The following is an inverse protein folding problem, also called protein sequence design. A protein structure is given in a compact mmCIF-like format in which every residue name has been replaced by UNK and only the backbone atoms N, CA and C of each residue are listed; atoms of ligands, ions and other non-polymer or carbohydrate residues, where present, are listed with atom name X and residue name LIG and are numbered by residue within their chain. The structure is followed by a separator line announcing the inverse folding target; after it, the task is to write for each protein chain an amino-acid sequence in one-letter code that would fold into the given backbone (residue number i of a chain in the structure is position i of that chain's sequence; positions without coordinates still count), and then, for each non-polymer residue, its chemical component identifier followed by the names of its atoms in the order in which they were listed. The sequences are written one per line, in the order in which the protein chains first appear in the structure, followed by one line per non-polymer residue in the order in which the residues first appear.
data_IF_396606446168
#
_entry.id   IF_396606446168
#
_cell.length_a   1.000
_cell.length_b   1.000
_cell.length_c   1.000
_cell.angle_alpha   90.00
_cell.angle_beta   90.00
_cell.angle_gamma   90.00
#
_symmetry.space_group_name_H-M   'P 1'
#
loop_
_entity.id
_entity.type
_entity.pdbx_description
1 polymer ?
#
# COMPACT_ATOMS: atom_id res chain seq x y z
N UNK A 1 7.45 30.97 9.49
CA UNK A 1 6.35 30.74 7.65
C UNK A 1 6.94 29.45 7.15
N UNK A 2 8.05 29.41 6.66
CA UNK A 2 8.56 28.62 5.43
C UNK A 2 8.58 27.44 6.03
N UNK A 3 8.61 26.86 7.22
CA UNK A 3 8.91 25.65 7.72
C UNK A 3 7.62 24.65 8.10
N UNK A 4 6.50 25.99 8.40
CA UNK A 4 5.41 25.75 8.70
C UNK A 4 4.62 25.02 6.98
N UNK A 5 4.83 25.85 6.44
CA UNK A 5 4.24 25.38 4.89
C UNK A 5 4.48 24.43 4.36
N UNK A 6 6.13 23.84 4.47
CA UNK A 6 6.68 22.41 4.25
C UNK A 6 6.02 21.77 5.04
N UNK A 7 5.81 21.75 6.21
CA UNK A 7 5.53 20.47 7.32
C UNK A 7 3.94 20.42 7.03
N UNK A 8 3.01 21.23 6.53
CA UNK A 8 2.09 21.10 6.71
C UNK A 8 1.55 20.63 4.88
N UNK A 9 2.49 21.08 4.35
CA UNK A 9 2.67 19.80 2.83
C UNK A 9 2.83 18.90 2.80
N UNK A 10 3.85 18.40 3.38
CA UNK A 10 4.17 17.14 3.24
C UNK A 10 4.80 16.26 4.23
N UNK A 11 3.95 16.80 4.89
CA UNK A 11 3.43 15.54 6.61
C UNK A 11 2.78 14.64 6.06
N UNK A 12 2.70 13.31 5.93
CA UNK A 12 1.72 12.29 5.58
C UNK A 12 0.72 12.45 6.41
N UNK A 13 0.57 12.69 7.36
CA UNK A 13 -0.12 12.94 8.57
C UNK A 13 -1.26 13.17 8.50
N UNK A 14 -1.06 15.11 8.02
CA UNK A 14 -1.73 16.09 7.40
C UNK A 14 -2.91 15.75 6.17
N UNK A 15 -4.20 15.25 6.72
CA UNK A 15 -5.10 14.75 5.27
C UNK A 15 -5.68 16.42 5.18
N UNK A 16 -5.83 16.41 3.73
CA UNK A 16 -7.18 17.78 3.26
C UNK A 16 -8.35 17.19 3.24
N UNK A 17 -8.28 15.97 2.49
CA UNK A 17 -9.64 15.52 1.72
C UNK A 17 -10.63 16.04 1.16
N UNK A 18 -9.72 17.11 0.22
CA UNK A 18 -10.20 17.77 -0.98
C UNK A 18 -8.79 18.30 -1.65
N UNK A 19 -8.95 18.02 -2.98
CA UNK A 19 -8.05 18.37 -4.31
C UNK A 19 -8.53 19.48 -4.84
N UNK A 20 -7.14 20.19 -5.39
CA UNK A 20 -7.15 21.24 -6.16
C UNK A 20 -7.71 21.10 -7.38
N UNK A 21 -8.17 19.71 -8.26
CA UNK A 21 -8.90 19.42 -9.23
C UNK A 21 -10.13 19.47 -8.91
N UNK A 22 -10.95 19.16 -7.57
CA UNK A 22 -12.20 19.42 -7.55
C UNK A 22 -12.56 20.77 -6.86
N UNK A 23 -11.85 21.38 -6.21
CA UNK A 23 -12.31 22.58 -6.23
C UNK A 23 -12.38 23.42 -7.46
N UNK A 24 -11.11 23.39 -8.12
CA UNK A 24 -11.72 23.61 -9.77
C UNK A 24 -12.96 23.75 -10.46
N UNK A 25 -12.45 21.97 -10.22
CA UNK A 25 -13.92 21.57 -10.92
C UNK A 25 -15.85 22.10 -10.74
N UNK A 26 -15.41 22.60 -9.06
CA UNK A 26 -16.86 23.15 -8.53
C UNK A 26 -16.44 24.53 -8.29
N UNK A 27 -15.87 25.50 -8.91
CA UNK A 27 -15.31 26.48 -9.16
C UNK A 27 -16.45 27.56 -8.93
N UNK A 28 -17.66 27.34 -9.08
CA UNK A 28 -18.85 28.46 -8.68
C UNK A 28 -19.26 28.25 -7.31
N UNK A 29 -18.80 27.19 -6.62
CA UNK A 29 -18.74 27.01 -5.14
C UNK A 29 -17.88 27.63 -4.39
N UNK A 30 -18.24 29.05 -4.17
CA UNK A 30 -17.85 30.12 -2.97
C UNK A 30 -18.86 30.60 -2.27
N UNK A 31 -18.03 30.80 -1.23
CA UNK A 31 -19.08 30.99 0.39
C UNK A 31 -18.81 32.52 0.22
N UNK A 32 -20.02 33.28 -0.27
CA UNK A 32 -19.93 34.69 0.29
C UNK A 32 -19.87 35.23 1.43
N UNK A 33 -19.81 34.54 2.66
CA UNK A 33 -20.47 34.54 4.68
C UNK A 33 -19.24 34.41 4.85
N UNK A 34 -18.20 33.97 4.49
CA UNK A 34 -17.11 33.41 5.15
C UNK A 34 -16.14 34.50 5.66
N UNK A 35 -15.83 36.05 4.96
CA UNK A 35 -14.76 36.50 5.13
C UNK A 35 -14.91 37.43 5.68
N UNK A 36 -15.74 37.61 6.46
CA UNK A 36 -15.96 38.68 7.35
C UNK A 36 -14.99 38.66 9.12
N UNK A 37 -13.59 37.51 8.93
CA UNK A 37 -13.13 37.89 9.71
C UNK A 37 -11.62 37.63 9.23
N UNK A 38 -10.04 37.97 9.85
CA UNK A 38 -9.04 37.62 9.29
C UNK A 38 -8.90 35.91 9.15
N UNK A 39 -9.27 34.71 8.53
CA UNK A 39 -8.52 33.60 8.08
C UNK A 39 -7.24 33.40 8.03
N UNK A 40 -6.70 33.25 8.66
CA UNK A 40 -4.55 32.39 8.48
C UNK A 40 -4.85 30.94 7.78
N UNK A 41 -4.02 31.33 6.63
CA UNK A 41 -3.67 29.38 5.62
C UNK A 41 -3.81 28.54 6.62
N UNK A 42 -3.31 28.82 7.94
CA UNK A 42 -3.25 27.08 8.52
C UNK A 42 -4.33 26.98 9.50
N UNK A 43 -5.52 28.16 9.77
CA UNK A 43 -6.57 27.71 10.26
C UNK A 43 -7.70 27.12 9.49
N UNK A 44 -7.14 27.29 7.72
CA UNK A 44 -8.47 27.06 7.06
C UNK A 44 -7.82 25.25 6.69
N UNK A 45 -6.42 25.31 6.67
CA UNK A 45 -5.74 23.86 6.85
C UNK A 45 -5.87 22.96 7.89
N UNK A 46 -5.90 23.29 9.49
CA UNK A 46 -6.17 23.11 10.54
C UNK A 46 -7.81 22.42 10.61
N UNK A 47 -8.81 23.47 10.51
CA UNK A 47 -10.52 23.01 9.78
C UNK A 47 -10.34 21.80 8.55
N UNK A 48 -9.56 21.48 7.81
CA UNK A 48 -9.79 20.75 6.91
C UNK A 48 -9.33 18.89 7.49
N UNK A 49 -8.31 19.15 8.15
CA UNK A 49 -7.37 18.31 8.44
C UNK A 49 -7.98 17.42 9.85
N UNK A 50 -8.86 18.41 10.53
CA UNK A 50 -9.72 17.90 11.61
C UNK A 50 -11.17 17.45 11.29
N UNK A 51 -11.35 17.76 10.07
CA UNK A 51 -12.79 17.27 9.37
C UNK A 51 -13.49 18.31 10.12
N UNK A 52 -13.41 19.44 10.44
CA UNK A 52 -14.64 20.48 11.45
C UNK A 52 -15.01 20.92 9.63
N UNK A 53 -14.43 21.10 8.64
CA UNK A 53 -15.41 21.44 7.33
C UNK A 53 -14.95 20.23 6.72
N UNK A 54 -16.18 19.47 5.82
CA UNK A 54 -16.38 18.63 4.84
C UNK A 54 -16.85 18.87 3.99
N UNK A 55 -16.94 17.83 2.64
CA UNK A 55 -17.94 17.82 1.09
C UNK A 55 -17.71 19.54 0.44
N UNK A 56 -18.74 19.77 0.22
CA UNK A 56 -18.69 21.03 -0.58
C UNK A 56 -18.92 22.44 0.90
N UNK A 57 -18.86 21.89 1.73
CA UNK A 57 -18.31 23.54 2.73
C UNK A 57 -17.15 23.36 2.53
N UNK A 58 -16.24 22.38 2.56
CA UNK A 58 -14.15 22.22 2.17
C UNK A 58 -14.12 23.00 1.00
N UNK A 59 -14.87 22.70 -0.19
CA UNK A 59 -14.84 23.33 -1.25
C UNK A 59 -14.85 24.63 -1.18
N UNK A 60 -16.54 25.18 -0.82
CA UNK A 60 -16.28 26.45 -0.84
C UNK A 60 -15.44 27.06 -0.02
N UNK A 61 -14.84 26.82 1.00
CA UNK A 61 -13.54 27.39 2.26
C UNK A 61 -12.51 27.28 1.75
N UNK A 62 -12.11 26.39 0.13
CA UNK A 62 -10.54 26.78 0.28
C UNK A 62 -10.51 27.12 -1.40
N UNK A 63 -11.60 27.19 -2.30
CA UNK A 63 -12.17 28.47 -3.35
C UNK A 63 -12.51 29.43 -2.99
N UNK A 64 -12.76 30.04 -1.88
CA UNK A 64 -12.95 31.10 -1.13
C UNK A 64 -11.64 31.57 -0.65
N UNK A 65 -11.35 31.11 0.09
CA UNK A 65 -9.62 31.48 0.47
C UNK A 65 -8.77 31.92 -0.91
N UNK A 66 -9.02 30.52 -1.63
CA UNK A 66 -7.57 30.96 -2.96
C UNK A 66 -8.08 32.58 -3.77
N UNK A 67 -9.75 32.64 -3.80
CA UNK A 67 -9.88 34.02 -4.43
C UNK A 67 -9.65 35.21 -3.36
N UNK A 68 -9.28 35.01 -2.32
CA UNK A 68 -9.39 36.41 -1.39
C UNK A 68 -7.82 36.62 -1.30
N UNK A 69 -7.18 35.56 -1.22
CA UNK A 69 -5.59 35.60 -0.82
C UNK A 69 -5.05 35.34 -1.40
N UNK A 70 -5.03 34.60 -2.66
CA UNK A 70 -4.17 34.13 -3.97
C UNK A 70 -3.79 32.70 -3.96
N UNK A 71 -3.69 32.17 -4.60
CA UNK A 71 -2.71 30.95 -4.38
C UNK A 71 -2.19 29.99 -4.13
N UNK A 72 -1.76 29.66 -3.54
CA UNK A 72 -0.82 28.71 -3.12
C UNK A 72 -1.50 27.38 -2.34
N UNK A 73 -2.67 27.69 -1.45
CA UNK A 73 -3.08 26.63 -0.83
C UNK A 73 -3.88 25.61 -1.75
N UNK A 74 -3.97 25.52 -3.34
CA UNK A 74 -3.75 24.59 -4.00
C UNK A 74 -2.56 23.62 -3.95
N UNK A 75 -1.71 23.65 -4.04
CA UNK A 75 -0.58 22.92 -4.09
C UNK A 75 -0.21 22.47 -2.70
N UNK A 76 -0.95 23.45 -1.68
CA UNK A 76 -0.67 22.37 -0.17
C UNK A 76 -1.36 21.76 -0.02
N UNK A 77 -2.82 21.83 -0.31
CA UNK A 77 -3.86 20.37 -0.36
C UNK A 77 -3.62 19.30 -1.54
N UNK A 78 -2.93 19.30 -2.33
CA UNK A 78 -2.40 18.26 -3.26
C UNK A 78 -1.01 18.16 -2.71
N UNK A 79 -0.53 18.66 -1.55
CA UNK A 79 0.91 18.21 -1.33
C UNK A 79 2.11 18.29 -2.11
N UNK A 80 2.01 19.14 -2.96
CA UNK A 80 3.66 19.37 -3.76
C UNK A 80 3.02 20.47 -4.48
N UNK A 81 4.51 21.31 -4.04
CA UNK A 81 4.81 22.75 -3.80
C UNK A 81 5.06 23.32 -5.40
N UNK A 82 5.42 22.38 -6.10
CA UNK A 82 6.19 22.05 -7.33
C UNK A 82 7.91 22.51 -7.30
N UNK A 83 8.62 22.35 -5.82
CA UNK A 83 10.10 22.76 -6.00
C UNK A 83 10.80 21.69 -5.94
N UNK A 84 10.59 20.62 -6.69
CA UNK A 84 11.26 19.32 -6.43
C UNK A 84 11.90 18.61 -5.43
N UNK A 85 10.98 19.27 -4.52
CA UNK A 85 12.08 18.93 -3.01
C UNK A 85 10.83 17.46 -2.08
N UNK A 86 11.10 16.60 -1.97
CA UNK A 86 10.13 15.87 -1.30
C UNK A 86 10.87 15.82 0.27
N UNK A 87 10.54 15.09 1.37
CA UNK A 87 10.35 15.16 2.95
C UNK A 87 12.03 14.71 3.31
N UNK A 88 12.39 13.80 2.33
CA UNK A 88 14.11 13.66 2.26
C UNK A 88 15.05 14.52 2.41
N UNK A 89 14.82 15.37 0.78
CA UNK A 89 15.48 16.54 0.61
C UNK A 89 15.60 18.00 2.01
N UNK A 90 13.97 17.84 2.40
CA UNK A 90 13.53 18.68 3.16
C UNK A 90 14.69 18.50 4.60
N UNK A 91 14.40 16.93 5.52
CA UNK A 91 14.64 16.85 6.47
C UNK A 91 16.64 16.65 6.24
N UNK A 92 16.84 16.48 4.82
CA UNK A 92 18.39 16.65 5.05
C UNK A 92 18.81 17.80 5.17
N UNK A 93 17.95 19.05 4.58
CA UNK A 93 18.52 20.63 5.18
C UNK A 93 17.90 21.04 6.54
N UNK A 94 16.85 20.41 7.26
CA UNK A 94 16.45 20.57 8.25
C UNK A 94 15.68 19.73 9.17
N UNK A 95 16.68 18.76 9.24
CA UNK A 95 16.37 17.84 10.76
C UNK A 95 14.68 17.49 11.10
N UNK A 96 14.36 16.59 11.07
CA UNK A 96 13.17 16.08 11.33
C UNK A 96 12.04 17.15 11.37
N UNK A 97 11.87 17.82 10.57
CA UNK A 97 10.97 18.77 10.13
C UNK A 97 9.73 18.48 9.39
N UNK A 98 9.91 17.44 9.04
CA UNK A 98 8.96 16.41 8.15
C UNK A 98 8.95 14.91 8.84
N UNK A 99 7.97 14.67 9.51
CA UNK A 99 7.59 13.49 10.10
C UNK A 99 7.67 12.30 9.15
N UNK A 100 8.38 11.54 8.85
CA UNK A 100 8.61 10.16 8.52
C UNK A 100 8.52 8.93 9.19
N UNK A 101 7.59 7.96 8.01
CA UNK A 101 7.39 6.70 8.76
C UNK A 101 7.54 5.62 7.79
N UNK A 102 8.81 5.24 8.05
CA UNK A 102 9.66 4.24 7.16
C UNK A 102 9.58 2.95 7.68
N UNK A 103 8.95 1.89 6.58
CA UNK A 103 9.04 0.60 6.48
C UNK A 103 9.93 -0.52 5.83
N UNK A 104 10.06 -1.59 6.36
CA UNK A 104 10.94 -2.31 5.04
C UNK A 104 9.78 -2.48 4.12
N UNK A 105 10.67 -2.07 2.49
CA UNK A 105 9.98 -2.79 1.63
C UNK A 105 10.57 -4.04 0.53
N UNK A 106 9.46 -4.76 0.07
CA UNK A 106 10.14 -5.64 -0.16
C UNK A 106 10.27 -5.69 -2.25
N UNK A 107 11.77 -5.95 -2.96
CA UNK A 107 11.54 -6.06 -4.32
C UNK A 107 10.74 -6.96 -4.99
N UNK A 108 10.35 -7.07 -6.20
CA UNK A 108 10.64 -8.14 -7.10
C UNK A 108 11.86 -9.41 -6.51
N UNK A 109 11.46 -10.36 -6.63
CA UNK A 109 12.78 -11.59 -6.50
C UNK A 109 13.21 -11.62 -8.42
N UNK A 110 14.39 -11.29 -8.35
CA UNK A 110 14.98 -11.81 -9.58
C UNK A 110 15.64 -12.92 -9.97
N UNK A 111 15.65 -14.33 -10.31
CA UNK A 111 16.19 -15.63 -10.08
C UNK A 111 18.29 -15.29 -10.32
N UNK A 112 18.93 -16.27 -9.06
CA UNK A 112 19.90 -15.96 -9.45
C UNK A 112 20.28 -14.91 -8.55
N UNK A 113 19.88 -13.73 -7.86
CA UNK A 113 20.30 -12.66 -6.76
C UNK A 113 20.19 -12.76 -5.75
N UNK A 114 19.68 -13.91 -5.32
CA UNK A 114 19.89 -14.13 -3.96
C UNK A 114 21.37 -15.29 -3.08
N UNK A 115 21.87 -15.26 -2.66
CA UNK A 115 23.12 -16.41 -2.32
C UNK A 115 22.48 -16.73 -0.98
N UNK A 116 22.22 -17.68 -1.30
CA UNK A 116 21.67 -18.67 -0.17
C UNK A 116 22.65 -18.51 0.69
N UNK A 117 23.80 -18.75 1.24
CA UNK A 117 24.64 -18.81 2.15
C UNK A 117 24.80 -17.40 2.54
N UNK A 118 23.95 -16.36 2.34
CA UNK A 118 23.53 -15.49 3.19
C UNK A 118 22.39 -15.66 4.59
N UNK A 119 21.74 -16.74 4.35
CA UNK A 119 20.73 -17.10 4.89
C UNK A 119 19.45 -16.31 4.93
N UNK A 120 18.79 -17.46 4.19
CA UNK A 120 17.24 -16.70 3.83
C UNK A 120 16.04 -17.46 4.25
N UNK A 121 15.24 -16.44 4.96
CA UNK A 121 13.90 -16.91 5.36
C UNK A 121 12.68 -16.84 4.56
N UNK A 122 12.21 -18.16 4.62
CA UNK A 122 11.16 -18.07 3.24
C UNK A 122 9.28 -17.82 4.49
N UNK A 123 8.71 -16.75 3.98
CA UNK A 123 7.45 -17.14 4.53
C UNK A 123 6.31 -17.26 3.38
N UNK A 124 5.35 -17.25 4.05
CA UNK A 124 3.62 -17.60 3.09
C UNK A 124 3.96 -15.86 2.97
N UNK A 125 3.57 -15.28 1.84
CA UNK A 125 3.09 -13.86 1.08
C UNK A 125 1.59 -13.89 1.61
N UNK A 126 1.28 -13.12 2.83
CA UNK A 126 0.08 -12.83 3.41
C UNK A 126 -0.81 -11.70 2.27
N UNK A 127 -1.87 -11.57 2.19
CA UNK A 127 -2.87 -10.77 0.91
C UNK A 127 -4.12 -10.58 2.21
N UNK A 128 -3.19 -9.11 2.79
CA UNK A 128 -4.26 -8.43 4.01
C UNK A 128 -3.40 -6.72 3.17
N UNK A 129 -3.66 -6.15 4.88
CA UNK A 129 -3.14 -4.89 5.03
C UNK A 129 -2.17 -4.75 5.83
N UNK A 130 -1.12 -4.44 5.99
CA UNK A 130 0.35 -4.26 6.29
C UNK A 130 0.14 -3.05 7.60
N UNK A 131 0.28 -3.42 8.75
CA UNK A 131 0.07 -3.25 10.52
C UNK A 131 1.18 -2.99 11.13
N UNK A 132 1.69 -2.05 11.46
CA UNK A 132 2.68 -1.82 12.62
C UNK A 132 1.95 -1.48 13.88
N UNK A 133 2.06 -2.82 14.79
CA UNK A 133 1.44 -2.37 16.02
C UNK A 133 3.22 -1.45 17.52
N UNK A 134 2.74 -0.66 17.41
CA UNK A 134 3.57 0.23 18.28
C UNK A 134 3.23 0.18 19.71
N UNK A 135 3.77 -0.41 20.50
CA UNK A 135 3.54 -0.29 21.75
C UNK A 135 4.78 0.42 22.57
N UNK A 136 4.09 1.50 23.33
CA UNK A 136 4.79 2.20 24.08
C UNK A 136 5.66 1.81 25.86
N UNK A 137 6.23 2.84 26.34
CA UNK A 137 6.64 2.20 27.10
C UNK A 137 5.79 1.86 28.79
N UNK A 138 4.25 2.48 28.44
CA UNK A 138 3.34 2.35 29.26
C UNK A 138 2.56 1.03 29.01
N UNK A 139 2.73 0.23 27.92
CA UNK A 139 1.92 -0.61 27.63
C UNK A 139 0.90 -0.38 26.55
N UNK A 140 0.51 0.86 26.38
CA UNK A 140 -0.37 1.65 25.35
C UNK A 140 0.35 0.93 23.77
N UNK A 141 -0.81 0.53 22.95
CA UNK A 141 -0.80 0.19 21.71
C UNK A 141 -1.06 1.16 20.65
N UNK A 142 -0.22 1.73 19.95
CA UNK A 142 -1.33 2.51 18.56
C UNK A 142 -0.92 1.70 17.21
N UNK A 143 -1.94 1.12 16.43
CA UNK A 143 -1.79 0.66 15.27
C UNK A 143 -1.71 1.49 14.32
N UNK A 144 -0.44 1.16 13.15
CA UNK A 144 -0.46 2.40 12.02
C UNK A 144 -0.07 1.44 10.77
N UNK A 145 -0.88 2.06 9.84
CA UNK A 145 -0.62 1.33 8.53
C UNK A 145 1.02 1.80 7.99
N UNK A 146 1.00 1.33 6.57
CA UNK A 146 2.24 1.35 6.00
C UNK A 146 2.95 2.51 5.98
N UNK A 147 2.11 3.55 5.85
CA UNK A 147 2.40 5.43 5.78
C UNK A 147 2.34 5.60 6.92
N UNK A 148 1.92 5.29 8.01
CA UNK A 148 1.97 5.87 9.46
C UNK A 148 0.48 6.26 9.64
N UNK A 149 -0.69 6.10 8.93
CA UNK A 149 -1.88 6.64 9.53
C UNK A 149 -2.37 5.09 10.18
N UNK A 150 -3.23 6.07 11.23
CA UNK A 150 -3.38 5.02 12.54
C UNK A 150 -4.79 4.29 11.80
N UNK A 151 -4.97 3.52 12.44
CA UNK A 151 -6.07 2.18 12.36
C UNK A 151 -6.93 2.56 13.64
N UNK A 152 -8.10 2.53 13.88
CA UNK A 152 -9.17 3.13 14.40
C UNK A 152 -9.96 2.06 14.47
N UNK A 153 -10.20 1.00 13.50
CA UNK A 153 -11.11 -0.27 13.32
C UNK A 153 -10.33 -1.76 13.68
N UNK A 154 -9.17 -1.69 14.62
CA UNK A 154 -8.65 -3.02 15.07
C UNK A 154 -8.76 -2.99 16.71
N UNK A 155 -9.28 -2.64 16.99
CA UNK A 155 -9.38 -2.33 18.42
C UNK A 155 -8.97 -4.32 19.75
N UNK A 156 -9.79 -4.37 18.77
CA UNK A 156 -9.77 -6.20 19.26
C UNK A 156 -7.91 -6.58 19.16
N UNK A 157 -7.49 -6.23 17.91
CA UNK A 157 -5.88 -6.61 17.49
C UNK A 157 -5.68 -5.60 19.02
N UNK A 158 -5.65 -4.28 18.74
CA UNK A 158 -4.91 -3.35 20.00
C UNK A 158 -5.07 -4.22 21.75
N UNK A 159 -6.24 -4.61 21.76
CA UNK A 159 -6.16 -5.61 23.28
C UNK A 159 -5.62 -6.38 23.20
N UNK A 160 -5.56 -7.49 22.63
CA UNK A 160 -4.76 -8.68 22.60
C UNK A 160 -3.15 -8.89 22.41
N UNK A 161 -2.86 -7.43 21.97
CA UNK A 161 -1.90 -7.06 21.71
C UNK A 161 -0.95 -6.25 23.49
N UNK A 162 -1.69 -5.53 23.51
CA UNK A 162 -1.75 -4.98 25.45
C UNK A 162 -1.94 -6.24 26.62
N UNK A 163 -2.75 -7.09 26.18
CA UNK A 163 -2.30 -8.25 27.17
C UNK A 163 -1.40 -9.17 26.76
N UNK A 164 -0.69 -8.50 25.95
CA UNK A 164 0.81 -9.90 25.96
C UNK A 164 1.74 -9.00 27.17
N UNK A 165 1.42 -7.83 27.97
CA UNK A 165 1.84 -7.34 28.55
C UNK A 165 3.63 -6.83 27.97
N UNK A 166 3.55 -7.07 26.65
CA UNK A 166 4.83 -6.32 26.04
C UNK A 166 4.89 -4.96 25.61
N UNK A 167 6.19 -4.40 26.24
CA UNK A 167 6.62 -3.06 26.12
C UNK A 167 7.55 -2.77 25.43
N UNK A 168 7.68 -0.77 24.73
CA UNK A 168 8.68 -0.48 24.25
C UNK A 168 8.88 -1.36 22.45
N UNK A 169 8.06 -1.99 22.10
CA UNK A 169 8.27 -2.78 20.92
C UNK A 169 7.31 -2.44 19.74
N UNK A 170 7.49 -2.23 18.52
CA UNK A 170 6.88 -2.05 17.13
C UNK A 170 6.77 -3.64 16.47
N UNK A 171 5.39 -4.14 16.43
CA UNK A 171 5.37 -4.92 15.45
C UNK A 171 5.30 -4.41 14.53
N UNK A 172 5.36 -6.01 13.47
CA UNK A 172 5.69 -5.74 12.07
C UNK A 172 4.73 -6.84 11.25
N UNK A 173 3.37 -6.45 11.22
CA UNK A 173 2.50 -7.76 10.78
C UNK A 173 1.29 -7.62 9.67
N UNK A 174 0.87 -8.38 9.29
CA UNK A 174 -0.08 -7.74 8.34
C UNK A 174 -1.97 -8.74 8.90
N UNK A 175 -3.21 -7.25 8.60
CA UNK A 175 -4.33 -7.54 9.27
C UNK A 175 -5.21 -8.47 8.19
N UNK A 176 -5.36 -9.64 8.33
CA UNK A 176 -6.38 -10.72 7.68
C UNK A 176 -7.53 -10.70 7.89
N UNK A 177 -8.56 -10.57 7.39
CA UNK A 177 -9.98 -11.42 7.25
C UNK A 177 -9.39 -13.23 6.68
N UNK A 178 -10.13 -13.76 7.77
CA UNK A 178 -9.86 -15.60 7.58
C UNK A 178 -10.74 -16.06 7.43
N UNK A 179 -11.44 -16.42 6.11
CA UNK A 179 -12.68 -17.80 6.54
C UNK A 179 -12.10 -19.23 7.53
N UNK A 180 -13.82 -19.86 7.21
CA UNK A 180 -13.24 -20.91 7.54
C UNK A 180 -12.51 -22.01 7.21
N UNK A 181 -12.12 -21.84 6.29
CA UNK A 181 -10.87 -22.64 5.68
C UNK A 181 -9.68 -22.16 5.72
N UNK A 182 -9.55 -21.22 6.28
CA UNK A 182 -8.35 -20.43 6.32
C UNK A 182 -7.86 -19.43 5.13
N UNK A 183 -8.39 -19.06 4.27
CA UNK A 183 -8.63 -18.70 3.36
C UNK A 183 -8.55 -17.09 3.63
N UNK A 184 -7.66 -16.16 2.88
CA UNK A 184 -7.84 -14.46 3.40
C UNK A 184 -8.56 -13.85 1.99
N UNK A 185 -9.17 -13.09 2.95
CA UNK A 185 -9.93 -12.09 2.16
C UNK A 185 -10.01 -10.44 2.32
N UNK A 186 -8.81 -10.17 1.62
CA UNK A 186 -8.44 -9.15 1.30
C UNK A 186 -9.36 -7.85 0.91
N UNK A 187 -10.26 -8.07 -0.46
CA UNK A 187 -11.52 -6.88 -0.52
C UNK A 187 -12.27 -6.87 0.94
N UNK A 188 -12.48 -7.56 1.54
CA UNK A 188 -13.83 -7.67 2.88
C UNK A 188 -12.92 -6.92 3.78
N UNK A 189 -11.23 -6.91 4.40
CA UNK A 189 -10.75 -6.50 5.03
C UNK A 189 -9.95 -5.07 4.71
N UNK A 190 -10.16 -4.63 3.57
CA UNK A 190 -10.04 -3.47 3.30
C UNK A 190 -11.23 -2.60 3.10
N UNK A 191 -12.64 -3.20 2.55
CA UNK A 191 -14.24 -2.58 2.79
C UNK A 191 -13.80 -2.70 4.53
N UNK A 192 -13.73 -3.07 5.39
CA UNK A 192 -13.95 -3.23 6.87
C UNK A 192 -13.11 -2.12 7.58
N UNK A 193 -12.04 -1.82 6.86
CA UNK A 193 -10.85 -1.04 7.27
C UNK A 193 -11.41 0.99 6.80
N UNK A 194 -12.32 0.96 6.00
CA UNK A 194 -12.11 2.06 5.43
C UNK A 194 -13.56 2.35 6.29
N UNK A 195 -14.49 2.00 6.33
CA UNK A 195 -15.52 2.29 7.23
C UNK A 195 -15.32 3.23 8.25
N UNK A 196 -16.08 4.16 8.37
CA UNK A 196 -16.36 5.13 9.95
C UNK A 196 -16.73 4.51 11.25
N UNK A 197 -16.91 4.59 12.18
CA UNK A 197 -17.62 4.05 13.29
C UNK A 197 -17.26 2.39 13.35
N UNK A 198 -16.97 1.86 12.78
CA UNK A 198 -16.82 0.21 13.05
C UNK A 198 -15.81 -0.11 13.49
N UNK A 199 -16.02 -1.27 14.04
CA UNK A 199 -14.52 -1.94 14.38
C UNK A 199 -14.64 -3.89 13.81
N UNK A 200 -13.67 -3.68 13.48
CA UNK A 200 -13.53 -5.30 12.70
C UNK A 200 -14.17 -6.75 13.73
N UNK A 201 -14.55 -7.34 13.56
CA UNK A 201 -15.44 -8.46 14.47
C UNK A 201 -14.05 -9.47 14.60
N UNK A 202 -13.70 -10.16 13.61
CA UNK A 202 -12.50 -10.79 13.68
C UNK A 202 -11.58 -11.37 12.72
N UNK A 203 -10.48 -9.99 13.21
CA UNK A 203 -9.00 -9.77 12.50
C UNK A 203 -8.32 -10.98 13.05
N UNK A 204 -7.52 -11.06 11.78
CA UNK A 204 -6.46 -11.61 12.19
C UNK A 204 -4.91 -10.97 12.19
N UNK A 205 -4.69 -10.83 13.15
CA UNK A 205 -2.99 -10.04 12.87
C UNK A 205 -1.96 -10.92 12.40
N UNK A 206 -1.45 -11.30 11.41
CA UNK A 206 -0.04 -12.05 11.60
C UNK A 206 0.70 -11.55 11.44
N UNK A 207 1.81 -11.48 12.80
CA UNK A 207 3.11 -11.18 12.77
C UNK A 207 3.81 -11.55 12.52
N UNK A 208 4.58 -10.87 11.82
CA UNK A 208 6.01 -11.58 10.81
C UNK A 208 7.58 -10.78 11.63
N UNK A 209 7.78 -10.07 12.18
CA UNK A 209 8.54 -9.17 12.73
C UNK A 209 8.18 -8.48 13.82
N UNK A 210 9.07 -8.53 14.95
CA UNK A 210 9.39 -7.53 16.01
C UNK A 210 10.92 -6.75 16.34
N UNK A 211 10.40 -5.30 16.99
CA UNK A 211 11.74 -4.69 16.37
C UNK A 211 11.25 -3.83 18.20
N UNK A 212 12.54 -3.62 18.62
CA UNK A 212 12.57 -1.94 19.84
C UNK A 212 12.03 -0.97 19.01
N UNK A 213 10.99 -0.27 19.41
CA UNK A 213 10.82 0.99 19.44
C UNK A 213 11.88 1.95 18.57
N UNK A 214 13.44 1.97 19.34
CA UNK A 214 14.34 2.49 18.97
C UNK A 214 15.08 2.14 17.51
N UNK A 215 14.95 0.53 17.26
CA UNK A 215 15.31 0.34 16.15
C UNK A 215 14.36 0.52 14.52
N UNK A 216 13.21 0.75 14.95
CA UNK A 216 12.07 1.14 14.38
C UNK A 216 12.47 2.59 13.67
N UNK A 217 12.61 3.54 15.13
CA UNK A 217 12.15 4.69 14.65
C UNK A 217 13.75 5.51 14.24
N UNK A 218 14.58 4.59 14.25
CA UNK A 218 16.45 4.94 13.41
C UNK A 218 15.80 4.60 11.96
N UNK A 219 14.80 3.72 11.68
CA UNK A 219 15.30 2.78 10.63
C UNK A 219 16.05 1.80 9.97
N UNK A 220 16.72 1.53 11.41
CA UNK A 220 17.79 0.39 11.21
C UNK A 220 18.04 -0.22 12.65
N UNK A 221 18.53 -1.40 12.42
CA UNK A 221 18.54 -2.49 13.21
C UNK A 221 19.62 -3.30 13.36
N UNK A 222 20.44 -3.72 14.53
CA UNK A 222 21.51 -4.50 14.12
C UNK A 222 21.43 -5.60 14.66
N UNK A 223 19.91 -5.78 15.01
CA UNK A 223 19.81 -7.32 15.63
C UNK A 223 19.23 -7.95 14.37
N UNK A 224 19.32 -9.54 14.39
CA UNK A 224 19.60 -10.21 13.38
C UNK A 224 18.12 -10.79 13.10
N UNK A 225 17.82 -10.95 12.15
CA UNK A 225 16.28 -11.57 11.52
C UNK A 225 15.83 -13.24 12.62
N UNK A 226 17.30 -13.61 12.76
CA UNK A 226 16.63 -15.34 13.04
C UNK A 226 16.36 -15.06 14.83
N UNK A 227 17.02 -13.77 15.19
CA UNK A 227 17.00 -13.37 16.84
C UNK A 227 15.78 -13.00 17.20
N UNK A 228 15.11 -12.26 16.36
CA UNK A 228 13.83 -11.37 16.48
C UNK A 228 12.99 -12.17 15.76
N UNK A 229 12.78 -12.95 15.10
CA UNK A 229 11.62 -14.47 15.15
C UNK A 229 11.94 -15.31 16.36
N UNK A 230 13.25 -15.88 17.01
CA UNK A 230 13.26 -16.22 18.16
C UNK A 230 12.65 -15.49 19.06
N UNK A 231 12.69 -14.27 19.32
CA UNK A 231 12.01 -13.77 20.48
C UNK A 231 10.69 -13.55 20.34
N UNK A 232 10.17 -13.13 18.84
CA UNK A 232 8.71 -13.43 18.59
C UNK A 232 7.86 -14.08 18.64
N UNK A 233 8.47 -15.77 18.43
CA UNK A 233 7.90 -16.86 18.50
C UNK A 233 7.84 -17.16 20.42
N UNK A 234 8.41 -16.72 20.82
CA UNK A 234 8.48 -16.82 22.52
C UNK A 234 6.91 -16.41 23.08
N UNK A 235 7.28 -15.42 21.77
CA UNK A 235 5.87 -13.93 23.06
C UNK A 235 4.54 -14.37 21.87
N UNK A 236 4.30 -15.11 20.92
CA UNK A 236 3.06 -14.91 20.17
C UNK A 236 2.85 -16.16 21.06
N UNK A 237 1.64 -16.52 21.65
CA UNK A 237 1.09 -17.34 21.77
C UNK A 237 1.40 -18.80 20.65
N UNK A 238 1.48 -19.62 21.09
CA UNK A 238 1.52 -21.38 19.93
C UNK A 238 -0.33 -20.69 19.69
N UNK A 239 -0.25 -21.01 18.50
CA UNK A 239 -1.54 -21.59 17.88
C UNK A 239 -2.46 -22.93 18.91
N UNK A 240 -2.88 -22.11 19.08
CA UNK A 240 -4.07 -23.18 20.27
C UNK A 240 -5.41 -23.20 19.28
N UNK A 241 -5.32 -24.39 18.77
CA UNK A 241 -6.75 -24.53 17.62
C UNK A 241 -7.32 -24.91 19.13
N UNK A 242 -8.43 -24.19 19.95
CA UNK A 242 -9.62 -24.98 20.40
C UNK A 242 -10.46 -25.36 19.35
N UNK A 243 -10.96 -26.33 19.86
CA UNK A 243 -11.56 -26.91 19.38
C UNK A 243 -13.33 -26.70 20.02
N UNK A 244 -14.42 -26.51 19.40
CA UNK A 244 -15.95 -26.88 20.30
C UNK A 244 -16.10 -28.03 20.69
N UNK A 245 -16.74 -28.49 21.64
CA UNK A 245 -17.16 -29.28 21.83
C UNK A 245 -17.69 -30.81 20.62
N UNK A 246 -18.30 -30.22 19.69
CA UNK A 246 -18.19 -30.70 18.27
C UNK A 246 -17.04 -31.07 17.46
N UNK A 247 -15.89 -30.30 17.91
CA UNK A 247 -14.88 -30.79 16.99
C UNK A 247 -14.49 -29.72 16.05
N UNK A 248 -15.52 -28.88 15.96
CA UNK A 248 -15.20 -27.83 14.99
C UNK A 248 -14.09 -26.63 15.77
N UNK A 249 -13.04 -25.93 14.59
CA UNK A 249 -11.87 -25.42 15.22
C UNK A 249 -12.65 -23.87 15.52
N UNK A 250 -12.44 -23.62 16.52
CA UNK A 250 -13.04 -22.72 17.59
C UNK A 250 -12.18 -21.68 17.59
N UNK A 251 -12.47 -20.33 17.02
CA UNK A 251 -11.92 -19.18 17.15
C UNK A 251 -10.07 -19.11 17.27
N UNK A 252 -9.86 -18.84 15.97
CA UNK A 252 -8.04 -18.70 15.86
C UNK A 252 -7.85 -17.37 16.30
N UNK A 253 -6.72 -17.57 17.29
CA UNK A 253 -6.14 -16.15 17.93
C UNK A 253 -6.02 -15.12 17.46
N UNK A 254 -6.53 -13.57 17.99
CA UNK A 254 -6.38 -12.56 16.99
C UNK A 254 -4.85 -11.91 16.53
N UNK A 255 -3.94 -12.79 17.41
CA UNK A 255 -2.24 -12.57 17.29
C UNK A 255 -2.16 -13.93 16.73
N UNK A 256 -1.12 -14.02 15.77
CA UNK A 256 -1.00 -14.98 15.26
C UNK A 256 0.45 -14.91 14.50
N UNK A 257 1.58 -15.52 15.08
CA UNK A 257 3.11 -15.90 14.57
C UNK A 257 3.14 -16.39 12.71
N UNK A 258 3.24 -15.67 12.21
CA UNK A 258 4.15 -15.76 10.73
C UNK A 258 4.89 -17.06 10.55
N UNK A 259 4.95 -18.23 10.19
CA UNK A 259 5.83 -19.39 10.08
C UNK A 259 6.97 -19.14 9.29
N UNK A 260 8.46 -18.32 9.26
CA UNK A 260 9.13 -18.56 8.54
C UNK A 260 10.69 -19.36 8.73
N UNK A 261 10.62 -20.51 7.54
CA UNK A 261 11.58 -21.41 7.42
C UNK A 261 12.84 -20.64 6.74
N UNK A 262 13.94 -21.30 7.28
CA UNK A 262 15.31 -21.22 6.24
C UNK A 262 15.77 -21.97 5.01
N UNK A 263 15.39 -21.10 3.55
CA UNK A 263 16.21 -21.17 2.61
C UNK A 263 17.32 -21.66 2.13
N UNK A 264 17.68 -22.84 1.48
CA UNK A 264 19.46 -22.62 0.92
C UNK A 264 19.50 -23.22 -0.54
N UNK A 265 18.52 -23.22 -1.11
CA UNK A 265 18.55 -23.58 -2.57
C UNK A 265 17.29 -23.30 -3.22
N UNK A 266 17.71 -23.10 -4.69
CA UNK A 266 17.06 -22.53 -5.97
C UNK A 266 15.53 -23.96 -5.87
N UNK A 267 16.12 -25.16 -5.50
CA UNK A 267 15.32 -25.86 -5.54
C UNK A 267 14.23 -26.05 -4.26
N UNK A 268 14.77 -25.56 -3.16
CA UNK A 268 13.95 -25.29 -1.57
C UNK A 268 12.98 -24.43 -2.07
N UNK A 269 13.32 -22.95 -2.99
CA UNK A 269 12.43 -22.18 -3.19
C UNK A 269 11.17 -22.34 -4.17
N UNK A 270 11.83 -23.32 -5.04
CA UNK A 270 10.73 -24.58 -5.47
C UNK A 270 9.81 -25.11 -5.19
N UNK A 271 10.04 -25.55 -4.13
CA UNK A 271 9.24 -26.37 -2.91
C UNK A 271 8.14 -25.78 -2.85
N UNK A 272 8.70 -24.26 -1.86
CA UNK A 272 8.01 -23.98 -1.23
C UNK A 272 6.99 -22.86 -2.50
N UNK A 273 6.88 -22.80 -3.58
CA UNK A 273 6.23 -22.67 -4.62
C UNK A 273 5.45 -23.20 -4.67
N UNK A 274 5.50 -24.35 -4.70
CA UNK A 274 4.42 -25.37 -4.95
C UNK A 274 3.85 -25.40 -3.84
N UNK A 275 4.13 -25.13 -2.44
CA UNK A 275 3.33 -25.55 -1.48
C UNK A 275 2.51 -24.56 -1.46
N UNK A 276 3.09 -23.18 -2.12
CA UNK A 276 2.41 -21.63 -2.04
C UNK A 276 1.18 -21.78 -3.22
N UNK A 277 1.12 -22.58 -4.20
CA UNK A 277 -0.01 -22.60 -5.06
C UNK A 277 -1.04 -23.84 -4.58
N UNK A 278 -0.27 -24.95 -3.98
CA UNK A 278 -1.63 -25.72 -3.34
C UNK A 278 -2.80 -25.11 -2.65
N UNK A 279 -1.91 -24.10 -1.85
CA UNK A 279 -2.56 -23.36 -0.96
C UNK A 279 -3.14 -22.40 -1.17
N UNK A 280 -3.06 -21.68 -2.56
CA UNK A 280 -4.02 -20.54 -3.25
C UNK A 280 -3.28 -19.81 -2.54
N UNK A 281 -2.08 -19.61 -1.99
CA UNK A 281 -0.62 -18.11 -1.38
C UNK A 281 -0.54 -16.84 -2.39
N UNK A 282 -1.07 -15.53 -2.21
CA UNK A 282 -0.22 -14.46 -2.90
C UNK A 282 1.03 -15.34 -3.36
N UNK A 283 1.53 -15.68 -2.61
CA UNK A 283 3.26 -16.27 -3.17
C UNK A 283 3.79 -16.25 -2.36
N UNK A 284 5.22 -15.73 -2.16
CA UNK A 284 6.16 -16.37 -0.88
C UNK A 284 7.18 -14.85 -0.78
N UNK A 285 7.56 -14.65 0.52
CA UNK A 285 8.42 -13.42 0.72
C UNK A 285 9.59 -14.32 1.19
N UNK A 286 10.79 -13.74 0.81
CA UNK A 286 11.95 -14.14 1.01
C UNK A 286 12.83 -12.71 2.19
N UNK A 287 13.22 -13.18 3.07
CA UNK A 287 14.35 -12.27 3.82
C UNK A 287 15.35 -12.79 4.33
N UNK A 288 16.33 -12.18 4.13
CA UNK A 288 17.64 -12.24 4.45
C UNK A 288 18.24 -11.91 6.36
N UNK A 289 18.87 -12.95 6.37
CA UNK A 289 19.15 -12.94 7.70
C UNK A 289 20.24 -11.82 8.29
N UNK A 290 19.46 -10.46 8.34
CA UNK A 290 20.26 -9.30 8.84
C UNK A 290 19.44 -8.34 9.77
N UNK A 291 20.01 -7.24 10.07
CA UNK A 291 19.58 -6.25 10.76
C UNK A 291 18.40 -5.76 9.94
N UNK A 292 17.19 -4.83 10.90
CA UNK A 292 16.31 -4.69 9.93
C UNK A 292 16.36 -2.97 9.43
N UNK A 293 16.45 -3.04 8.06
CA UNK A 293 16.49 -1.54 6.80
C UNK A 293 15.31 -0.97 6.86
N UNK A 294 14.59 0.15 7.31
CA UNK A 294 13.46 0.94 7.54
C UNK A 294 13.14 1.70 6.09
N UNK A 295 13.70 0.59 4.79
CA UNK A 295 13.27 1.26 3.61
C UNK A 295 13.02 0.06 2.31
N UNK A 296 13.01 0.38 1.12
CA UNK A 296 12.89 -0.35 0.23
C UNK A 296 14.45 -1.38 -0.45
N UNK A 297 15.03 -2.47 -0.36
CA UNK A 297 15.61 -3.35 -0.26
C UNK A 297 15.20 -4.59 -0.97
N UNK A 298 16.76 -4.92 -1.31
CA UNK A 298 16.78 -6.09 -1.86
C UNK A 298 16.92 -7.31 -1.02
N UNK A 299 17.41 -6.99 0.53
CA UNK A 299 17.26 -8.14 1.72
C UNK A 299 15.43 -8.45 1.78
N UNK A 300 14.88 -7.72 1.29
CA UNK A 300 13.48 -8.64 1.69
C UNK A 300 13.23 -8.78 0.23
N UNK A 301 12.84 -9.72 -0.44
CA UNK A 301 12.04 -9.93 -1.84
C UNK A 301 10.60 -10.53 -1.96
N UNK A 302 9.72 -10.44 -2.74
CA UNK A 302 8.63 -11.05 -2.77
C UNK A 302 8.55 -12.00 -4.04
N UNK A 303 8.30 -13.07 -4.02
CA UNK A 303 8.37 -14.39 -5.02
C UNK A 303 6.55 -14.33 -5.05
N UNK A 304 6.23 -13.71 -6.43
CA UNK A 304 5.09 -13.90 -6.64
C UNK A 304 4.45 -15.30 -8.00
N UNK A 305 3.25 -15.67 -7.97
CA UNK A 305 2.69 -16.37 -9.35
C UNK A 305 2.14 -15.48 -9.51
N UNK A 306 2.40 -15.55 -11.39
CA UNK A 306 1.56 -14.87 -12.45
C UNK A 306 1.29 -15.66 -12.74
N UNK A 307 0.19 -15.45 -13.80
CA UNK A 307 -0.61 -16.24 -15.14
C UNK A 307 -0.12 -15.23 -16.56
N UNK A 308 0.24 -15.91 -17.24
CA UNK A 308 0.49 -15.29 -18.21
C UNK A 308 -0.58 -15.50 -19.48
N UNK A 309 -1.38 -14.85 -20.49
CA UNK A 309 -2.35 -14.99 -21.15
C UNK A 309 -2.32 -14.02 -22.49
N UNK A 310 -2.94 -14.63 -23.71
CA UNK A 310 -2.61 -13.82 -25.08
C UNK A 310 -4.42 -13.57 -25.01
N UNK A 311 -4.16 -11.96 -24.99
CA UNK A 311 -5.50 -11.61 -25.41
C UNK A 311 -5.33 -10.71 -26.86
N UNK A 312 -6.33 -10.40 -27.15
CA UNK A 312 -6.19 -9.65 -28.31
C UNK A 312 -6.98 -7.88 -27.75
N UNK A 313 -6.42 -7.00 -28.37
CA UNK A 313 -6.99 -6.01 -28.05
C UNK A 313 -8.08 -5.52 -29.10
N UNK A 314 -9.40 -5.16 -27.49
CA UNK A 314 -10.76 -4.87 -28.05
C UNK A 314 -10.86 -3.65 -28.39
N UNK A 315 -9.97 -2.66 -27.27
CA UNK A 315 -10.50 -1.11 -27.59
C UNK A 315 -9.42 -0.23 -26.40
N UNK A 316 -9.29 1.21 -26.91
CA UNK A 316 -8.65 2.21 -25.89
C UNK A 316 -8.77 2.76 -25.50
N UNK A 317 -8.33 3.46 -24.33
CA UNK A 317 -8.95 5.00 -24.02
C UNK A 317 -7.56 5.48 -23.84
N UNK A 318 -7.43 6.74 -23.81
CA UNK A 318 -6.31 8.13 -24.04
C UNK A 318 -6.69 9.03 -23.05
N UNK A 319 -5.45 9.30 -22.08
CA UNK A 319 -5.69 10.06 -21.26
C UNK A 319 -4.22 11.61 -21.06
N UNK A 320 -4.77 12.40 -20.74
CA UNK A 320 -3.96 13.06 -20.12
C UNK A 320 -2.75 12.63 -19.10
N UNK A 321 -1.21 12.77 -19.48
CA UNK A 321 -0.25 12.28 -18.54
C UNK A 321 0.91 13.10 -18.81
N UNK A 322 1.24 13.89 -17.48
CA UNK A 322 2.35 14.20 -17.13
C UNK A 322 3.53 13.96 -17.26
N UNK A 323 4.35 14.18 -18.29
CA UNK A 323 5.95 13.65 -18.86
C UNK A 323 7.14 14.92 -18.63
N UNK A 324 8.29 14.21 -17.89
CA UNK A 324 9.22 15.00 -17.53
C UNK A 324 10.00 15.38 -19.39
N UNK A 325 10.12 16.48 -19.90
CA UNK A 325 11.27 16.17 -20.97
C UNK A 325 12.46 17.68 -20.89
N UNK A 326 13.35 17.23 -20.75
CA UNK A 326 14.26 18.92 -20.76
C UNK A 326 14.51 18.94 -19.58
N UNK A 327 14.10 18.73 -18.19
CA UNK A 327 13.57 19.13 -17.17
C UNK A 327 12.31 19.57 -16.79
N UNK A 328 11.35 20.15 -18.50
CA UNK A 328 10.15 20.44 -17.83
C UNK A 328 8.90 19.65 -17.82
N UNK A 329 7.58 19.94 -16.72
CA UNK A 329 6.85 18.75 -17.44
C UNK A 329 5.81 19.77 -18.46
N UNK A 330 5.02 18.65 -19.02
CA UNK A 330 4.63 18.74 -20.54
C UNK A 330 3.48 17.95 -20.48
N UNK A 331 2.14 18.17 -20.08
CA UNK A 331 0.93 16.92 -20.56
C UNK A 331 1.21 16.73 -21.97
N UNK A 332 0.79 15.49 -21.68
CA UNK A 332 0.86 14.81 -23.42
C UNK A 332 -0.19 13.72 -23.39
N UNK A 333 -1.12 13.92 -24.10
CA UNK A 333 -2.22 12.97 -24.58
C UNK A 333 -1.38 11.94 -25.11
N UNK A 334 -1.62 10.73 -24.54
CA UNK A 334 -1.55 9.19 -24.80
C UNK A 334 -2.39 8.16 -24.45
N UNK A 335 -1.78 6.82 -24.83
CA UNK A 335 -2.27 5.44 -24.41
C UNK A 335 -2.62 5.44 -22.78
N UNK A 336 -3.66 5.41 -22.50
CA UNK A 336 -3.73 4.92 -20.80
C UNK A 336 -4.02 3.77 -20.65
N UNK A 337 -4.93 3.35 -21.28
CA UNK A 337 -4.73 1.91 -21.21
C UNK A 337 -5.65 1.10 -22.36
N UNK A 338 -5.16 0.11 -22.29
CA UNK A 338 -6.21 -1.02 -23.51
C UNK A 338 -7.57 -2.28 -23.01
N UNK A 339 -8.48 -2.55 -23.59
CA UNK A 339 -9.70 -3.16 -23.27
C UNK A 339 -9.20 -5.03 -23.77
N UNK A 340 -9.43 -5.28 -22.95
CA UNK A 340 -9.43 -7.23 -23.16
C UNK A 340 -10.67 -7.68 -23.22
N UNK A 341 -11.23 -8.97 -23.79
CA UNK A 341 -12.04 -9.28 -23.32
C UNK A 341 -11.39 -10.69 -22.54
N UNK A 342 -11.56 -11.28 -21.53
CA UNK A 342 -11.22 -12.25 -20.83
C UNK A 342 -12.91 -12.60 -20.20
N UNK A 343 -13.19 -14.45 -20.37
CA UNK A 343 -14.08 -15.02 -20.18
C UNK A 343 -15.69 -14.07 -20.29
N UNK A 344 -15.37 -13.84 -21.11
CA UNK A 344 -16.84 -13.06 -21.98
C UNK A 344 -16.90 -11.34 -21.03
N UNK A 345 -16.10 -11.35 -20.33
CA UNK A 345 -15.77 -9.41 -19.34
C UNK A 345 -14.80 -8.63 -20.10
N UNK A 346 -14.97 -7.26 -19.92
CA UNK A 346 -14.24 -6.29 -20.79
C UNK A 346 -13.60 -6.23 -19.40
N UNK A 347 -12.15 -6.45 -19.44
CA UNK A 347 -10.81 -6.05 -18.43
C UNK A 347 -9.99 -4.87 -19.21
N UNK A 348 -9.57 -4.09 -18.85
CA UNK A 348 -8.66 -2.90 -18.57
C UNK A 348 -7.65 -3.24 -18.02
N UNK A 349 -6.13 -3.16 -18.82
CA UNK A 349 -4.48 -3.29 -18.80
C UNK A 349 -4.14 -1.87 -18.79
N UNK A 350 -3.47 -1.21 -18.29
CA UNK A 350 -2.93 0.35 -18.25
C UNK A 350 -1.33 -0.06 -17.91
N UNK A 351 -0.92 -1.21 -17.51
CA UNK A 351 0.05 -1.73 -17.24
C UNK A 351 1.01 -1.95 -17.97
N UNK A 352 2.23 -1.83 -18.09
CA UNK A 352 3.01 -2.83 -19.04
C UNK A 352 3.31 -1.81 -20.12
N UNK A 353 2.97 -0.61 -20.75
CA UNK A 353 3.73 0.01 -21.44
C UNK A 353 4.59 1.17 -20.96
N UNK A 354 5.90 0.81 -22.36
CA UNK A 354 6.66 2.04 -22.08
C UNK A 354 6.02 3.94 -22.01
N UNK A 355 6.88 4.93 -22.45
CA UNK A 355 6.26 6.37 -22.65
C UNK A 355 5.94 6.14 -24.23
N UNK A 356 7.43 5.62 -24.96
CA UNK A 356 7.50 5.74 -26.30
C UNK A 356 5.92 5.04 -26.69
N UNK A 357 6.22 3.73 -26.25
CA UNK A 357 4.70 2.90 -26.53
C UNK A 357 3.82 3.25 -26.50
N UNK A 358 3.26 4.26 -25.94
CA UNK A 358 2.30 4.90 -25.18
C UNK A 358 1.39 6.03 -26.48
N UNK A 359 2.86 6.66 -27.04
CA UNK A 359 2.70 8.01 -27.70
C UNK A 359 2.66 6.93 -28.55
N UNK A 360 3.45 6.36 -29.28
CA UNK A 360 3.76 5.29 -30.61
C UNK A 360 2.20 5.31 -31.41
N UNK A 361 1.29 4.37 -29.99
CA UNK A 361 0.04 3.80 -29.93
C UNK A 361 -0.95 5.20 -30.39
N UNK A 362 -1.11 6.21 -30.14
CA UNK A 362 -1.79 7.38 -30.40
C UNK A 362 -1.92 7.95 -31.97
N UNK A 363 -0.92 7.34 -32.57
CA UNK A 363 -1.05 7.13 -34.57
C UNK A 363 -0.97 5.81 -34.96
N UNK A 364 -0.37 5.02 -34.55
CA UNK A 364 -0.24 3.54 -34.74
C UNK A 364 -1.74 2.87 -34.26
N UNK A 365 -2.43 1.69 -34.80
CA UNK A 365 -3.46 1.12 -34.24
C UNK A 365 -2.65 0.21 -33.12
N UNK A 366 -3.47 -0.28 -32.31
CA UNK A 366 -2.96 -0.96 -31.43
C UNK A 366 -3.90 -2.14 -31.18
N UNK A 367 -5.20 -1.51 -31.60
CA UNK A 367 -7.01 -2.34 -31.51
C UNK A 367 -7.14 -3.52 -32.57
N UNK A 368 -6.97 -4.72 -32.47
CA UNK A 368 -6.64 -5.77 -33.13
C UNK A 368 -5.35 -6.64 -33.03
N UNK A 369 -3.92 -5.85 -32.12
CA UNK A 369 -2.89 -6.75 -31.90
C UNK A 369 -3.20 -7.96 -30.84
N UNK A 370 -2.36 -8.94 -31.23
CA UNK A 370 -2.37 -9.66 -29.63
C UNK A 370 -1.22 -9.34 -28.89
N UNK A 371 -1.66 -9.39 -27.95
CA UNK A 371 -0.85 -9.15 -26.69
C UNK A 371 -0.46 -10.26 -25.33
N UNK A 372 0.40 -10.17 -25.06
CA UNK A 372 0.77 -11.20 -23.45
C UNK A 372 0.61 -10.26 -22.58
N UNK A 373 -0.98 -10.90 -22.08
CA UNK A 373 -1.14 -10.35 -20.35
C UNK A 373 -0.22 -11.07 -19.43
N UNK A 374 0.30 -10.19 -18.27
CA UNK A 374 0.74 -11.11 -17.11
C UNK A 374 -0.30 -10.35 -16.20
N UNK A 375 -0.98 -11.86 -15.03
CA UNK A 375 -1.95 -11.22 -13.95
C UNK A 375 -1.89 -12.47 -13.07
N UNK A 376 -2.21 -11.49 -11.79
CA UNK A 376 -1.82 -12.37 -10.60
C UNK A 376 -3.00 -13.40 -10.40
N UNK A 377 -4.48 -12.81 -10.29
CA UNK A 377 -5.48 -13.39 -10.01
C UNK A 377 -6.79 -13.44 -10.77
N UNK A 378 -7.84 -13.92 -11.15
CA UNK A 378 -8.95 -13.49 -11.59
C UNK A 378 -10.13 -12.96 -10.28
N UNK A 379 -10.39 -11.66 -10.28
CA UNK A 379 -11.24 -11.17 -9.14
C UNK A 379 -12.89 -11.21 -10.02
N UNK A 380 -13.55 -10.98 -8.58
CA UNK A 380 -14.82 -10.47 -9.33
C UNK A 380 -15.64 -9.23 -8.96
N UNK A 381 -16.06 -8.20 -9.66
CA UNK A 381 -16.69 -7.07 -9.07
C UNK A 381 -17.59 -6.92 -8.38
N UNK A 382 -18.21 -6.35 -7.85
CA UNK A 382 -19.51 -5.76 -6.90
C UNK A 382 -20.92 -6.34 -7.82
N UNK A 383 -20.58 -6.24 -9.04
CA UNK A 383 -21.56 -6.79 -10.11
C UNK A 383 -21.59 -8.27 -10.57
N UNK A 384 -20.77 -9.14 -9.76
CA UNK A 384 -20.11 -10.23 -10.42
C UNK A 384 -19.81 -10.52 -11.67
N UNK A 385 -19.46 -9.45 -12.65
CA UNK A 385 -18.44 -9.62 -13.32
C UNK A 385 -16.93 -9.58 -13.27
N UNK A 386 -16.09 -10.91 -13.72
CA UNK A 386 -14.18 -11.20 -13.59
C UNK A 386 -14.11 -9.84 -14.36
N UNK A 387 -13.01 -10.05 -13.46
CA UNK A 387 -11.75 -8.84 -13.96
C UNK A 387 -10.47 -9.48 -13.87
N UNK A 388 -9.16 -9.04 -14.02
CA UNK A 388 -7.57 -9.39 -13.54
C UNK A 388 -7.03 -8.21 -12.88
N UNK A 389 -6.56 -9.37 -11.60
CA UNK A 389 -5.55 -8.24 -10.50
C UNK A 389 -4.52 -8.37 -10.96
N UNK A 390 -3.66 -6.91 -10.99
CA UNK A 390 -2.82 -6.63 -11.14
C UNK A 390 -2.41 -6.82 -13.45
N UNK A 391 -2.98 -6.68 -14.18
CA UNK A 391 -2.49 -7.04 -15.70
C UNK A 391 -1.85 -6.37 -16.26
N UNK A 392 -0.98 -6.68 -16.92
CA UNK A 392 0.23 -5.73 -17.30
C UNK A 392 0.70 -6.49 -18.63
N UNK A 393 0.99 -5.48 -19.77
CA UNK A 393 1.14 -5.99 -21.12
C UNK A 393 2.67 -6.58 -20.59
N UNK A 394 2.98 -7.39 -21.39
CA UNK A 394 4.32 -8.44 -21.68
C UNK A 394 5.12 -7.92 -22.90
N UNK A 395 4.22 -8.23 -23.06
CA UNK A 395 4.56 -8.77 -24.95
C UNK A 395 3.41 -7.96 -26.03
N UNK A 396 3.66 -7.27 -27.23
CA UNK A 396 2.70 -6.85 -27.83
C UNK A 396 3.72 -7.30 -29.35
N UNK A 397 2.80 -8.17 -30.03
CA UNK A 397 2.69 -8.77 -31.19
C UNK A 397 2.52 -8.12 -32.64
N UNK A 398 3.58 -7.46 -33.10
CA UNK A 398 3.38 -7.01 -34.56
C UNK A 398 3.34 -7.33 -35.87
N UNK A 399 3.32 -9.08 -35.56
CA UNK A 399 3.05 -9.26 -36.91
C UNK A 399 2.14 -10.48 -36.25
N UNK A 400 0.88 -10.61 -37.36
CA UNK A 400 -0.06 -11.56 -36.75
C UNK A 400 0.58 -13.26 -36.39
N UNK A 401 0.42 -13.45 -35.50
CA UNK A 401 0.69 -14.79 -34.57
C UNK A 401 -0.46 -15.46 -35.25
N UNK A 402 -0.69 -17.12 -36.22
CA UNK A 402 -1.61 -17.56 -36.50
C UNK A 402 -1.97 -18.21 -35.06
N UNK A 403 -3.19 -17.92 -34.38
CA UNK A 403 -3.73 -19.32 -33.34
C UNK A 403 -3.77 -20.51 -33.91
#
# INVERSE_FOLDING_TARGET
FIHKVLEYTYNPYKQYNVTSKTCIKNGSLIKDDYFGGSMELFDVLDDLITRKVTGHDAIKLVNGFNWYIGGDIYKIIDKDLGIRAGAKVINKAVPNLIPTFSVVLAKEYESGKCNWDDGWFASRKLDGVRCLARVDQEGNCTLFSRTGKEFTTLNKVKEAIEATGIINVTFDGEVCLVDDKGDEDFQGVMKQLRRKDHQIANPAYMVFDMLSNAEFDSCKGDTLLKDRLRTLSSWCPEMNYERDDNGQLMHLNILRYTDQIMINSDEHLGAWNTVAEANNWEGVMLRKNIGYEGKRTKNLVKVKKFFDAEYKVIDVDFDDHEVVRDGRSETIKMLAQVWIEHKGYKVKVGSGFSQEQRIKYMTEPIVGKLITVQYFEETKNDKGGISLRFPTVKHIYDGGRDM
#
